data_IF_846879112873
#
_entry.id   IF_846879112873
#
_cell.length_a   1.000
_cell.length_b   1.000
_cell.length_c   1.000
_cell.angle_alpha   90.00
_cell.angle_beta   90.00
_cell.angle_gamma   90.00
#
_symmetry.space_group_name_H-M   'P 1'
#
loop_
_entity.id
_entity.type
_entity.pdbx_description
1 polymer ?
#
# COMPACT_ATOMS: atom_id res chain seq x y z
N UNK A 1 -0.93 -21.56 3.77
CA UNK A 1 -2.45 -20.86 2.32
C UNK A 1 -1.39 -19.64 2.46
N UNK A 2 -1.26 -18.60 3.32
CA UNK A 2 -1.13 -17.98 3.53
C UNK A 2 0.09 -17.38 2.77
N UNK A 3 1.40 -17.92 3.83
CA UNK A 3 2.77 -18.20 2.71
C UNK A 3 2.79 -18.45 1.29
N UNK A 4 2.47 -18.80 1.18
CA UNK A 4 2.03 -19.31 -0.50
C UNK A 4 1.59 -17.80 -1.21
N UNK A 5 0.43 -17.12 -0.76
CA UNK A 5 0.17 -16.02 -1.19
C UNK A 5 0.93 -15.14 -1.24
N UNK A 6 1.84 -14.62 -0.20
CA UNK A 6 3.08 -14.11 0.09
C UNK A 6 3.76 -14.04 -0.58
N UNK A 7 4.57 -15.16 -0.97
CA UNK A 7 5.65 -15.68 -1.83
C UNK A 7 5.26 -15.29 -3.18
N UNK A 8 3.71 -15.21 -3.79
CA UNK A 8 3.62 -15.01 -5.42
C UNK A 8 3.21 -13.61 -5.04
N UNK A 9 2.43 -12.83 -4.16
CA UNK A 9 2.10 -11.58 -4.44
C UNK A 9 2.70 -10.37 -3.44
N UNK A 10 4.25 -10.92 -3.57
CA UNK A 10 5.02 -10.06 -2.13
C UNK A 10 4.90 -8.35 -2.96
N UNK A 11 4.70 -7.72 -2.24
CA UNK A 11 4.37 -6.19 -2.35
C UNK A 11 5.92 -5.62 -2.67
N UNK A 12 6.72 -6.00 -1.91
CA UNK A 12 8.04 -5.16 -2.41
C UNK A 12 8.15 -5.71 -4.34
N UNK A 13 8.22 -6.62 -4.47
CA UNK A 13 8.40 -7.41 -5.93
C UNK A 13 7.34 -6.66 -6.67
N UNK A 14 6.23 -6.30 -6.82
CA UNK A 14 5.07 -6.11 -7.07
C UNK A 14 5.26 -4.51 -7.69
N UNK A 15 6.06 -3.33 -6.18
CA UNK A 15 6.45 -2.18 -6.27
C UNK A 15 7.11 -1.98 -7.43
N UNK A 16 8.33 -2.56 -6.87
CA UNK A 16 9.62 -2.82 -8.15
C UNK A 16 9.16 -2.85 -9.06
N UNK A 17 8.52 -3.46 -9.58
CA UNK A 17 7.93 -3.82 -11.29
C UNK A 17 7.27 -2.85 -11.90
N UNK A 18 7.11 -1.46 -10.73
CA UNK A 18 6.39 -0.87 -11.14
C UNK A 18 7.17 0.38 -10.88
N UNK A 19 8.78 0.21 -10.44
CA UNK A 19 9.08 0.98 -10.44
C UNK A 19 9.00 1.88 -9.01
N UNK A 20 8.36 1.78 -8.22
CA UNK A 20 8.55 1.57 -7.22
C UNK A 20 8.98 1.01 -5.86
N UNK A 21 10.51 2.18 -5.53
CA UNK A 21 11.36 1.56 -4.67
C UNK A 21 10.68 2.08 -3.53
N UNK A 22 11.69 1.22 -2.09
CA UNK A 22 11.56 1.96 -1.26
C UNK A 22 12.80 3.11 -0.72
N UNK A 23 12.46 3.81 0.57
CA UNK A 23 13.16 5.04 0.72
C UNK A 23 12.66 6.30 0.02
N UNK A 24 11.75 6.58 -1.06
CA UNK A 24 11.50 7.18 -1.84
C UNK A 24 9.97 7.61 -1.10
N UNK A 25 9.55 9.09 -1.97
CA UNK A 25 8.07 9.66 -1.94
C UNK A 25 7.35 9.66 -2.96
N UNK A 26 6.13 9.21 -2.88
CA UNK A 26 5.48 8.97 -4.06
C UNK A 26 3.96 9.68 -3.92
N UNK A 27 3.22 9.80 -4.72
CA UNK A 27 1.86 10.29 -4.86
C UNK A 27 0.75 9.44 -4.34
N UNK A 28 -0.11 8.80 -3.47
CA UNK A 28 -0.85 7.62 -3.37
C UNK A 28 -1.38 7.02 -4.20
N UNK A 29 -1.03 7.77 -5.38
CA UNK A 29 -2.40 7.45 -6.60
C UNK A 29 -0.98 6.71 -7.11
N UNK A 30 0.18 7.10 -7.59
CA UNK A 30 1.15 6.81 -8.01
C UNK A 30 1.26 4.95 -7.79
N UNK A 31 1.05 4.69 -6.81
CA UNK A 31 1.16 3.46 -5.84
C UNK A 31 0.08 2.62 -6.22
N UNK A 32 -1.49 3.25 -5.89
CA UNK A 32 -2.30 2.14 -6.87
C UNK A 32 -1.96 2.46 -8.02
N UNK A 33 -1.82 2.59 -9.25
CA UNK A 33 -1.85 2.45 -10.39
C UNK A 33 -0.85 1.68 -10.78
N UNK A 34 0.48 1.81 -9.69
CA UNK A 34 1.64 0.86 -10.03
C UNK A 34 1.14 -0.25 -9.53
N UNK A 35 0.41 -0.48 -8.59
CA UNK A 35 -0.16 -2.37 -8.10
C UNK A 35 -1.28 -2.92 -9.49
N UNK A 36 -1.95 -1.65 -9.89
CA UNK A 36 -3.24 -2.12 -10.67
C UNK A 36 -1.90 -2.54 -12.03
N UNK A 37 -1.54 -1.95 -12.69
CA UNK A 37 -0.55 -2.00 -13.70
C UNK A 37 -0.03 -3.44 -13.67
N UNK A 38 0.71 -3.92 -12.80
CA UNK A 38 1.31 -5.15 -12.51
C UNK A 38 0.86 -6.83 -12.18
N UNK A 39 -0.79 -6.38 -11.19
CA UNK A 39 -1.43 -6.97 -10.72
C UNK A 39 -2.84 -7.17 -11.56
N UNK A 40 -3.03 -6.16 -12.03
CA UNK A 40 -4.66 -6.17 -13.10
C UNK A 40 -5.71 -6.25 -11.89
N UNK A 41 -6.04 -4.98 -10.86
CA UNK A 41 -6.89 -5.36 -9.14
C UNK A 41 -6.30 -4.13 -9.03
N UNK A 42 -7.62 -3.73 -8.48
CA UNK A 42 -7.95 -2.22 -7.27
C UNK A 42 -7.27 -2.82 -6.07
N UNK A 43 -5.94 -2.39 -5.45
CA UNK A 43 -5.55 -2.51 -3.71
C UNK A 43 -6.09 -1.25 -3.22
N UNK A 44 -5.87 -1.49 -1.81
CA UNK A 44 -5.98 -0.53 -1.18
C UNK A 44 -4.97 0.08 -0.42
N UNK A 45 -4.48 0.94 0.34
CA UNK A 45 -3.38 1.23 0.74
C UNK A 45 -3.93 2.29 1.87
N UNK A 46 -3.17 2.12 2.63
CA UNK A 46 -3.64 2.74 4.05
C UNK A 46 -2.25 3.39 4.75
N UNK A 47 -2.35 4.89 4.95
CA UNK A 47 -1.47 5.64 5.24
C UNK A 47 -1.35 6.03 6.96
N UNK A 48 -0.14 6.39 7.89
CA UNK A 48 -0.10 6.45 9.05
C UNK A 48 0.65 7.85 8.68
N UNK A 49 0.16 9.04 9.43
CA UNK A 49 0.83 9.96 9.85
C UNK A 49 1.64 10.71 10.90
N UNK A 50 2.76 11.00 11.16
CA UNK A 50 3.78 11.02 12.32
C UNK A 50 3.42 12.28 12.69
N UNK A 51 3.01 12.12 13.77
CA UNK A 51 2.52 13.64 14.42
C UNK A 51 4.08 14.38 15.04
N UNK A 52 4.95 14.46 14.71
CA UNK A 52 6.11 15.57 15.31
C UNK A 52 6.30 15.80 13.83
N UNK A 53 6.60 15.16 13.06
CA UNK A 53 7.79 15.26 11.67
C UNK A 53 6.22 15.68 10.74
N UNK A 54 4.77 15.61 11.10
CA UNK A 54 3.41 15.51 10.11
C UNK A 54 3.90 14.76 8.86
N UNK A 55 4.64 14.01 7.96
CA UNK A 55 5.17 13.34 7.38
C UNK A 55 4.03 12.11 7.05
N UNK A 56 3.82 11.41 6.14
CA UNK A 56 2.83 10.60 5.79
C UNK A 56 3.62 9.47 5.42
N UNK A 57 3.20 7.91 5.99
CA UNK A 57 4.05 6.86 4.98
C UNK A 57 3.22 5.86 4.95
N UNK A 58 3.39 4.93 3.88
CA UNK A 58 3.08 3.84 3.43
C UNK A 58 2.86 2.96 4.90
N UNK A 59 1.79 2.81 5.29
CA UNK A 59 1.46 1.96 6.63
C UNK A 59 1.09 0.16 6.31
N UNK A 60 0.03 0.23 5.15
CA UNK A 60 -0.37 -1.42 4.91
C UNK A 60 -0.58 -0.97 3.77
N UNK A 61 -0.51 -1.86 2.29
CA UNK A 61 -1.35 -2.38 0.90
C UNK A 61 -2.02 -3.46 1.51
N UNK A 62 -3.25 -3.62 1.36
CA UNK A 62 -3.88 -4.47 0.90
C UNK A 62 -4.26 -4.92 -0.51
N UNK A 63 -4.29 -6.17 -0.66
CA UNK A 63 -5.29 -6.92 -1.99
C UNK A 63 -6.20 -7.92 -1.57
N UNK A 64 -7.27 -7.65 -2.17
CA UNK A 64 -7.73 -9.08 -1.85
C UNK A 64 -8.21 -10.21 -2.43
N UNK A 65 -9.08 -11.57 -1.94
CA UNK A 65 -9.03 -12.60 -3.01
C UNK A 65 -10.46 -12.93 -2.85
N UNK A 66 -11.01 -14.23 -3.30
CA UNK A 66 -12.09 -14.52 -3.57
C UNK A 66 -12.21 -15.69 -2.33
N UNK A 67 -13.26 -16.01 -2.65
CA UNK A 67 -13.08 -17.37 -1.22
C UNK A 67 -12.62 -18.42 -2.03
N UNK A 68 -11.91 -18.49 -3.03
CA UNK A 68 -11.41 -19.61 -4.05
C UNK A 68 -9.63 -18.75 -4.02
N UNK A 69 -9.52 -18.16 -3.18
CA UNK A 69 -8.27 -17.62 -3.38
C UNK A 69 -8.15 -16.85 -4.70
N UNK A 70 -8.56 -16.43 -5.46
CA UNK A 70 -8.34 -15.34 -6.79
C UNK A 70 -8.53 -14.14 -6.62
N UNK A 71 -7.32 -13.59 -7.24
CA UNK A 71 -7.32 -12.29 -6.82
C UNK A 71 -8.27 -11.35 -7.46
N UNK A 72 -8.47 -10.34 -6.46
CA UNK A 72 -10.25 -9.60 -7.10
C UNK A 72 -9.96 -8.21 -6.59
N UNK A 73 -10.74 -7.36 -7.06
CA UNK A 73 -10.51 -5.60 -6.38
C UNK A 73 -10.91 -6.12 -5.10
N UNK A 74 -10.79 -5.25 -4.68
CA UNK A 74 -10.60 -4.52 -3.50
C UNK A 74 -12.16 -3.24 -3.16
N UNK A 75 -12.93 -3.90 -4.17
CA UNK A 75 -13.98 -2.35 -4.23
C UNK A 75 -15.07 -2.48 -2.81
N UNK A 76 -15.57 -1.10 -2.29
CA UNK A 76 -16.37 -1.44 -1.34
C UNK A 76 -16.03 -1.66 0.08
N UNK A 77 -14.32 -1.77 0.33
CA UNK A 77 -14.07 -1.65 1.85
C UNK A 77 -14.46 -0.44 2.36
N UNK A 78 -13.99 -0.01 3.91
CA UNK A 78 -13.63 0.73 4.58
C UNK A 78 -12.01 2.08 4.18
N UNK A 79 -12.11 2.88 3.72
CA UNK A 79 -11.39 3.60 3.36
C UNK A 79 -10.64 3.34 1.96
N UNK A 80 -11.51 2.91 0.95
CA UNK A 80 -10.86 2.33 -0.48
C UNK A 80 -11.33 3.98 -0.83
N UNK A 81 -9.83 3.85 -2.37
CA UNK A 81 -8.59 3.03 -2.16
C UNK A 81 -7.61 3.88 -1.10
N UNK A 82 -8.16 4.59 -0.45
CA UNK A 82 -6.90 5.06 0.19
C UNK A 82 -8.00 6.14 1.70
N UNK A 83 -6.94 5.73 2.81
CA UNK A 83 -7.16 6.91 4.25
C UNK A 83 -5.98 8.11 3.64
N UNK A 84 -5.05 7.54 2.83
CA UNK A 84 -4.00 8.52 2.58
C UNK A 84 -4.73 10.28 1.69
N UNK A 85 -3.35 11.11 2.66
CA UNK A 85 -3.95 12.42 1.79
C UNK A 85 -3.50 12.79 0.75
N UNK A 86 -4.52 12.52 -0.73
CA UNK A 86 -4.34 12.70 -2.09
C UNK A 86 -3.58 13.64 -2.63
N UNK A 87 -3.46 14.65 -1.92
CA UNK A 87 -2.68 15.89 -2.03
C UNK A 87 -1.06 16.15 -2.11
N UNK A 88 -0.80 14.98 -1.23
CA UNK A 88 0.49 14.95 -0.45
C UNK A 88 0.86 14.05 -0.81
N UNK A 89 2.41 13.91 -1.15
CA UNK A 89 2.94 12.54 -1.63
C UNK A 89 3.14 11.74 -0.01
N UNK A 90 3.59 10.66 -0.01
CA UNK A 90 4.00 9.62 0.67
C UNK A 90 4.86 9.31 1.03
N UNK A 91 5.71 8.73 2.18
CA UNK A 91 7.03 8.10 2.08
C UNK A 91 6.53 6.96 2.09
N UNK A 92 7.09 5.95 1.05
CA UNK A 92 7.28 4.69 1.12
C UNK A 92 8.37 4.02 2.10
N UNK A 93 8.98 3.82 3.36
CA UNK A 93 10.24 3.59 3.73
C UNK A 93 10.68 2.57 3.69
N UNK A 94 12.20 2.46 3.49
CA UNK A 94 12.95 1.20 3.69
C UNK A 94 13.53 0.44 4.41
N UNK A 95 12.71 1.12 5.60
CA UNK A 95 12.83 0.46 7.01
C UNK A 95 11.48 0.68 7.74
N UNK A 96 11.34 -0.23 8.49
CA UNK A 96 10.57 -0.08 9.59
C UNK A 96 10.60 0.97 10.53
N UNK A 97 9.39 2.44 10.25
CA UNK A 97 10.16 3.30 10.71
C UNK A 97 8.99 3.05 12.14
N UNK A 98 10.06 3.91 13.10
CA UNK A 98 9.19 3.68 14.97
C UNK A 98 8.49 5.06 14.77
N UNK A 99 7.29 5.28 14.32
CA UNK A 99 6.10 6.31 14.37
C UNK A 99 5.65 6.73 15.54
N UNK A 100 5.32 7.76 16.13
CA UNK A 100 4.77 8.31 16.97
C UNK A 100 2.69 8.19 16.99
N UNK A 101 2.09 6.97 16.82
CA UNK A 101 1.34 6.89 16.26
C UNK A 101 0.47 7.00 17.59
N UNK A 102 -1.18 7.32 17.60
CA UNK A 102 -2.07 7.00 18.12
C UNK A 102 -2.84 6.07 17.45
N UNK A 103 -2.89 4.75 18.28
CA UNK A 103 -4.37 4.39 17.51
C UNK A 103 -5.39 5.03 17.98
N UNK A 104 -6.39 5.88 16.92
CA UNK A 104 -7.37 6.25 17.37
C UNK A 104 -8.63 4.99 16.62
#
# INVERSE_FOLDING_TARGET
MGLKLLDKYNMMDVLAKANISPGNKYMPQDILNGIQKVLNIRAQIMCVTDKTTKESYVFEIRICFDKTLQLVNCDGIYDFPTNCDRTKTLTYPSRVPRYHVTQL
#
